data_IF_155383123590
#
_entry.id   IF_155383123590
#
_cell.length_a   1.000
_cell.length_b   1.000
_cell.length_c   1.000
_cell.angle_alpha   90.00
_cell.angle_beta   90.00
_cell.angle_gamma   90.00
#
_symmetry.space_group_name_H-M   'P 1'
#
loop_
_entity.id
_entity.type
_entity.pdbx_description
1 polymer ?
#
# COMPACT_ATOMS: atom_id res chain seq x y z
N UNK A 1 28.13 -40.82 54.90
CA UNK A 1 28.53 -40.63 53.43
C UNK A 1 28.06 -39.93 52.68
N UNK A 2 28.14 -38.38 52.19
CA UNK A 2 27.41 -37.74 51.27
C UNK A 2 28.24 -38.06 49.90
N UNK A 3 27.61 -38.58 49.01
CA UNK A 3 28.25 -38.67 47.45
C UNK A 3 28.42 -37.50 47.45
N UNK A 4 29.79 -36.78 47.16
CA UNK A 4 30.71 -35.80 46.17
C UNK A 4 30.34 -35.84 44.82
N UNK A 5 28.91 -35.07 44.74
CA UNK A 5 28.33 -35.14 43.04
C UNK A 5 29.59 -34.44 42.54
N UNK A 6 30.52 -35.17 41.18
CA UNK A 6 31.61 -35.05 40.58
C UNK A 6 30.70 -33.55 39.27
N UNK A 7 31.05 -32.30 39.84
CA UNK A 7 30.48 -30.91 39.55
C UNK A 7 31.26 -30.80 37.83
N UNK A 8 32.54 -31.67 37.60
CA UNK A 8 33.31 -31.27 36.85
C UNK A 8 32.58 -32.27 35.66
N UNK A 9 31.64 -33.29 36.05
CA UNK A 9 31.07 -34.14 35.03
C UNK A 9 30.15 -33.78 34.57
N UNK A 10 28.84 -32.94 35.56
CA UNK A 10 27.69 -32.61 35.22
C UNK A 10 27.59 -31.22 34.54
N UNK A 11 28.92 -30.47 34.52
CA UNK A 11 29.31 -29.31 33.77
C UNK A 11 29.37 -29.78 32.35
N UNK A 12 30.23 -30.54 32.02
CA UNK A 12 30.49 -30.82 31.08
C UNK A 12 29.41 -31.50 30.47
N UNK A 13 28.17 -32.13 30.52
CA UNK A 13 26.97 -32.57 30.07
C UNK A 13 26.09 -31.22 30.19
N UNK A 14 25.76 -31.02 30.82
CA UNK A 14 25.03 -29.63 30.48
C UNK A 14 25.85 -29.17 28.91
N UNK A 15 27.26 -28.52 29.07
CA UNK A 15 27.75 -27.65 28.06
C UNK A 15 27.38 -28.65 27.08
N UNK A 16 27.53 -29.87 26.51
CA UNK A 16 27.49 -30.86 25.42
C UNK A 16 25.69 -30.51 24.92
N UNK A 17 25.09 -30.30 26.04
CA UNK A 17 23.59 -30.10 25.25
C UNK A 17 23.17 -29.28 25.13
N UNK A 18 23.64 -27.53 25.20
CA UNK A 18 23.69 -26.44 25.47
C UNK A 18 24.06 -26.20 24.27
N UNK A 19 25.19 -27.20 23.57
CA UNK A 19 25.88 -26.72 22.19
C UNK A 19 24.75 -27.70 21.73
N UNK A 20 25.02 -29.31 21.63
CA UNK A 20 23.87 -29.69 20.67
C UNK A 20 22.50 -28.89 20.72
N UNK A 21 21.01 -28.43 21.29
CA UNK A 21 20.65 -27.52 21.24
C UNK A 21 20.69 -26.25 20.66
N UNK A 22 21.99 -25.78 20.60
CA UNK A 22 22.31 -24.21 19.89
C UNK A 22 21.99 -24.85 18.21
N UNK A 23 22.81 -26.06 18.38
CA UNK A 23 23.09 -26.35 16.84
C UNK A 23 22.06 -26.85 16.12
N UNK A 24 21.18 -27.53 17.08
CA UNK A 24 19.67 -27.91 16.73
C UNK A 24 18.91 -26.57 16.05
N UNK A 25 18.98 -25.68 16.99
CA UNK A 25 17.83 -24.53 16.77
C UNK A 25 18.98 -23.56 15.73
N UNK A 26 20.09 -23.46 15.60
CA UNK A 26 20.38 -22.67 14.57
C UNK A 26 20.16 -23.93 13.19
N UNK A 27 20.31 -25.40 12.91
CA UNK A 27 19.54 -25.88 11.99
C UNK A 27 18.04 -25.38 11.30
N UNK A 28 17.39 -25.75 12.37
CA UNK A 28 15.89 -25.43 12.33
C UNK A 28 15.94 -24.16 11.34
N UNK A 29 16.15 -23.19 12.45
CA UNK A 29 16.08 -21.60 11.88
C UNK A 29 16.68 -21.16 10.48
N UNK A 30 17.94 -22.04 9.99
CA UNK A 30 18.53 -22.16 8.57
C UNK A 30 17.58 -22.76 7.53
N UNK A 31 17.42 -24.03 8.06
CA UNK A 31 16.66 -24.74 6.76
C UNK A 31 14.91 -23.84 6.68
N UNK A 32 14.56 -22.72 7.64
CA UNK A 32 13.21 -22.34 7.54
C UNK A 32 13.63 -20.50 6.21
N UNK A 33 14.65 -20.65 6.93
CA UNK A 33 15.45 -19.32 6.18
C UNK A 33 15.82 -19.67 5.05
N UNK A 34 15.88 -21.00 4.59
CA UNK A 34 16.44 -21.04 3.39
C UNK A 34 15.47 -21.53 2.26
N UNK A 35 14.25 -22.47 2.94
CA UNK A 35 12.59 -22.32 2.56
C UNK A 35 12.13 -21.30 1.95
N UNK A 36 12.09 -19.88 2.67
CA UNK A 36 11.35 -18.92 2.94
C UNK A 36 12.14 -18.00 1.71
N UNK A 37 13.34 -18.06 1.73
CA UNK A 37 14.57 -17.15 0.14
C UNK A 37 14.17 -17.98 -1.15
N UNK A 38 14.50 -19.53 -0.37
CA UNK A 38 14.08 -20.42 -2.00
C UNK A 38 12.61 -20.51 -3.02
N UNK A 39 11.81 -20.30 -1.82
CA UNK A 39 10.04 -20.17 -2.25
C UNK A 39 10.21 -18.74 -2.78
N UNK A 40 10.42 -17.41 -2.30
CA UNK A 40 10.42 -16.10 -2.26
C UNK A 40 11.30 -15.80 -2.36
N UNK A 41 12.50 -15.53 -3.10
CA UNK A 41 13.30 -14.89 -3.57
C UNK A 41 13.33 -13.98 -3.77
N UNK A 42 12.15 -13.38 -4.34
CA UNK A 42 11.51 -12.14 -4.86
C UNK A 42 11.22 -10.97 -3.44
N UNK A 43 10.96 -11.95 -2.58
CA UNK A 43 10.63 -10.48 -1.35
C UNK A 43 12.01 -9.95 -1.01
N UNK A 44 12.95 -10.46 -1.03
CA UNK A 44 14.27 -10.52 -0.57
C UNK A 44 15.27 -9.87 -1.91
N UNK A 45 15.01 -10.55 -2.93
CA UNK A 45 16.12 -10.13 -4.28
C UNK A 45 15.45 -8.56 -4.75
N UNK A 46 16.78 -7.80 -4.45
CA UNK A 46 16.19 -6.19 -5.70
C UNK A 46 15.47 -6.29 -7.07
N UNK A 47 16.42 -8.31 -7.42
CA UNK A 47 16.25 -8.28 -9.02
C UNK A 47 14.64 -8.58 -9.07
N UNK A 48 13.82 -9.19 -8.25
CA UNK A 48 12.37 -9.02 -8.92
C UNK A 48 11.92 -8.03 -9.33
N UNK A 49 11.68 -7.07 -8.03
CA UNK A 49 11.47 -5.71 -8.03
C UNK A 49 11.95 -4.43 -9.61
N UNK A 50 13.40 -4.93 -9.35
CA UNK A 50 13.45 -3.96 -10.74
C UNK A 50 13.55 -4.75 -11.66
N UNK A 51 13.11 -6.35 -12.02
CA UNK A 51 12.53 -7.08 -13.40
C UNK A 51 10.73 -6.62 -13.41
N UNK A 52 9.96 -6.70 -12.56
CA UNK A 52 8.97 -5.71 -12.32
C UNK A 52 8.96 -4.22 -13.00
N UNK A 53 9.41 -3.97 -11.78
CA UNK A 53 9.65 -2.31 -12.73
C UNK A 53 10.11 -2.01 -14.12
N UNK A 54 11.04 -2.45 -14.30
CA UNK A 54 11.51 -2.61 -15.92
C UNK A 54 10.33 -2.91 -17.12
N UNK A 55 9.69 -4.06 -16.65
CA UNK A 55 8.39 -4.68 -17.52
C UNK A 55 7.59 -3.47 -17.55
N UNK A 56 7.23 -2.58 -16.32
CA UNK A 56 5.91 -1.71 -16.36
C UNK A 56 6.64 -0.62 -17.29
N UNK A 57 7.62 -0.28 -17.05
CA UNK A 57 8.13 1.14 -17.51
C UNK A 57 8.64 0.65 -18.99
N UNK A 58 8.56 -0.31 -19.76
CA UNK A 58 8.37 -0.97 -20.61
C UNK A 58 6.75 -0.70 -21.56
N UNK A 59 6.42 -0.61 -20.62
CA UNK A 59 4.51 -0.86 -21.03
C UNK A 59 4.04 -2.20 -20.84
N UNK A 60 4.74 -3.26 -20.57
CA UNK A 60 3.99 -4.41 -20.07
C UNK A 60 3.79 -4.44 -18.83
N UNK A 61 2.85 -5.78 -18.46
CA UNK A 61 2.15 -5.90 -17.04
C UNK A 61 3.30 -7.37 -16.65
N UNK A 62 2.67 -7.57 -15.66
CA UNK A 62 3.85 -8.18 -14.63
C UNK A 62 3.03 -9.08 -13.54
N UNK A 63 3.16 -10.27 -14.06
CA UNK A 63 2.34 -11.26 -13.49
C UNK A 63 2.92 -11.54 -11.98
N UNK A 64 2.37 -11.39 -10.98
CA UNK A 64 2.87 -11.63 -9.28
C UNK A 64 2.03 -12.34 -8.48
N UNK A 65 2.76 -13.64 -7.68
CA UNK A 65 2.28 -14.49 -7.34
C UNK A 65 1.23 -13.47 -5.83
N UNK A 66 1.20 -12.56 -4.98
CA UNK A 66 0.95 -11.90 -4.32
C UNK A 66 0.71 -10.26 -4.27
N UNK A 67 0.01 -9.95 -4.08
CA UNK A 67 -0.18 -8.25 -3.82
C UNK A 67 0.99 -7.68 -2.43
N UNK A 68 1.83 -8.84 -2.06
CA UNK A 68 2.78 -8.10 -0.46
C UNK A 68 3.76 -8.37 -1.35
N UNK A 69 3.94 -7.92 -2.47
CA UNK A 69 4.87 -7.17 -3.56
C UNK A 69 5.19 -5.86 -2.50
N UNK A 70 6.88 -5.53 -2.23
CA UNK A 70 7.48 -4.14 -1.54
C UNK A 70 6.96 -2.97 -2.69
N UNK A 71 5.24 -2.25 -2.56
CA UNK A 71 4.98 -1.39 -3.48
C UNK A 71 6.01 -0.37 -3.51
N UNK A 72 6.63 -0.07 -2.39
CA UNK A 72 7.44 1.39 -2.03
C UNK A 72 8.47 1.13 -3.15
N UNK A 73 9.08 0.09 -2.83
CA UNK A 73 10.57 -0.73 -3.41
C UNK A 73 10.07 -0.47 -4.92
N UNK A 74 9.30 -1.44 -5.55
CA UNK A 74 8.82 -0.91 -6.61
C UNK A 74 8.49 0.43 -7.43
N UNK A 75 7.40 0.98 -6.71
CA UNK A 75 7.46 2.59 -6.92
C UNK A 75 8.60 3.30 -7.13
N UNK A 76 9.63 3.58 -5.94
CA UNK A 76 10.89 4.44 -6.34
C UNK A 76 11.66 3.58 -7.60
N UNK A 77 11.69 2.43 -8.04
CA UNK A 77 12.21 1.85 -8.89
C UNK A 77 11.83 2.24 -10.61
N UNK A 78 10.26 1.63 -10.30
CA UNK A 78 9.83 2.57 -11.63
C UNK A 78 9.81 4.17 -11.53
N UNK A 79 9.94 4.82 -11.08
CA UNK A 79 9.97 6.24 -10.83
C UNK A 79 11.27 6.71 -11.91
N UNK A 80 12.54 5.84 -11.37
CA UNK A 80 13.71 5.97 -11.83
C UNK A 80 13.81 5.53 -13.22
N UNK A 81 13.24 4.26 -13.83
CA UNK A 81 13.01 3.88 -14.77
C UNK A 81 12.43 4.45 -16.55
N UNK A 82 11.68 5.21 -15.63
CA UNK A 82 11.11 6.29 -16.43
C UNK A 82 11.18 6.75 -17.31
N UNK A 83 11.18 6.82 -18.59
CA UNK A 83 11.70 7.79 -20.14
C UNK A 83 10.81 8.80 -20.11
N UNK A 84 9.80 8.96 -20.47
CA UNK A 84 8.33 10.33 -19.89
C UNK A 84 7.52 10.30 -18.79
N UNK A 85 7.47 11.32 -18.35
CA UNK A 85 6.49 11.82 -17.63
C UNK A 85 4.95 11.55 -17.51
N UNK A 86 4.43 11.01 -16.80
CA UNK A 86 3.15 10.54 -17.02
C UNK A 86 2.39 12.12 -16.73
N UNK A 87 1.23 12.10 -17.53
CA UNK A 87 0.22 13.19 -17.47
C UNK A 87 -0.21 13.27 -16.37
N UNK A 88 -1.00 12.02 -15.73
CA UNK A 88 -1.59 12.30 -14.22
C UNK A 88 -1.42 10.40 -13.83
N UNK A 89 -1.39 11.44 -12.27
CA UNK A 89 0.08 10.12 -11.18
C UNK A 89 -1.61 10.00 -10.63
N UNK A 90 -2.46 8.59 -10.36
CA UNK A 90 -2.49 8.77 -8.93
C UNK A 90 -2.04 8.11 -7.78
N UNK A 91 -2.15 9.05 -6.40
CA UNK A 91 -1.25 8.20 -5.48
C UNK A 91 -2.15 7.78 -4.11
N UNK A 92 -1.71 6.55 -3.73
CA UNK A 92 -2.81 6.71 -2.37
C UNK A 92 -2.67 5.11 -2.33
N UNK A 93 -3.56 4.44 -1.13
CA UNK A 93 -3.32 3.67 -0.76
C UNK A 93 -4.40 2.42 -1.51
N UNK A 94 -4.64 1.18 -1.05
CA UNK A 94 -5.03 -0.18 -1.84
C UNK A 94 -6.40 0.57 -2.52
N UNK A 95 -7.15 1.18 -2.05
CA UNK A 95 -8.56 1.64 -2.69
C UNK A 95 -8.24 2.45 -3.85
N UNK A 96 -7.52 2.51 -4.48
CA UNK A 96 -6.97 3.31 -5.91
C UNK A 96 -6.47 2.05 -6.64
N UNK A 97 -6.15 0.72 -5.93
CA UNK A 97 -5.67 -0.13 -6.85
C UNK A 97 -6.74 -0.63 -8.51
N UNK A 98 -7.49 -0.46 -8.23
CA UNK A 98 -8.76 -0.34 -9.37
C UNK A 98 -9.17 0.62 -10.05
N UNK A 99 -7.88 1.96 -10.12
CA UNK A 99 -7.98 2.42 -11.19
C UNK A 99 -7.04 2.65 -12.57
N UNK A 100 -7.60 2.16 -13.14
CA UNK A 100 -6.99 1.72 -14.65
C UNK A 100 -7.02 3.27 -15.26
N UNK A 101 -5.73 2.91 -16.39
CA UNK A 101 -5.58 3.71 -17.62
C UNK A 101 -6.91 4.00 -18.48
N UNK A 102 -7.54 3.18 -18.38
CA UNK A 102 -9.01 3.02 -19.90
C UNK A 102 -9.99 3.75 -18.70
N UNK A 103 -9.83 4.42 -17.46
CA UNK A 103 -10.99 4.93 -17.04
C UNK A 103 -10.39 6.54 -17.11
N UNK A 104 -9.22 6.78 -17.70
CA UNK A 104 -8.84 8.45 -18.21
C UNK A 104 -8.12 8.59 -19.78
N UNK A 105 -9.18 8.34 -20.35
CA UNK A 105 -8.79 8.23 -22.15
C UNK A 105 -8.21 9.65 -22.60
N UNK A 106 -7.29 9.38 -23.23
CA UNK A 106 -6.07 10.68 -23.94
C UNK A 106 -5.09 11.31 -23.56
N UNK A 107 -5.32 10.75 -22.19
CA UNK A 107 -3.73 11.20 -21.33
C UNK A 107 -2.70 9.70 -20.73
N UNK A 108 -1.65 10.18 -20.87
CA UNK A 108 -0.46 9.11 -20.63
C UNK A 108 -1.05 8.74 -18.96
N UNK A 109 -0.96 8.21 -18.22
CA UNK A 109 -1.80 7.70 -16.68
C UNK A 109 -0.59 6.83 -15.66
N UNK A 110 -0.91 7.13 -14.71
CA UNK A 110 0.49 6.15 -13.58
C UNK A 110 -0.58 5.56 -12.28
N UNK A 111 -0.60 4.68 -11.76
CA UNK A 111 -1.66 4.26 -10.73
C UNK A 111 0.01 4.02 -9.72
N UNK A 112 0.58 4.66 -8.94
CA UNK A 112 1.19 4.76 -7.81
C UNK A 112 0.53 4.40 -6.57
N UNK A 113 -0.45 3.72 -6.51
CA UNK A 113 -0.71 3.10 -5.03
C UNK A 113 0.22 2.42 -4.98
N UNK A 114 0.05 2.32 -2.93
CA UNK A 114 0.96 1.18 -1.78
C UNK A 114 0.38 1.16 -0.98
N UNK A 115 0.47 -0.08 -0.39
CA UNK A 115 -0.33 -0.55 0.57
C UNK A 115 0.07 0.47 1.84
N UNK A 116 -1.38 0.44 2.82
CA UNK A 116 -1.30 1.51 3.62
C UNK A 116 -0.46 2.66 3.81
N UNK A 117 -0.96 3.53 2.81
CA UNK A 117 -0.29 5.16 2.61
C UNK A 117 -0.55 5.73 3.86
N UNK A 118 0.18 6.60 3.98
CA UNK A 118 0.71 7.66 4.69
C UNK A 118 0.93 9.27 4.37
N UNK A 119 0.85 9.84 5.05
CA UNK A 119 0.79 11.43 4.95
C UNK A 119 2.26 11.91 4.10
N UNK A 120 3.06 10.49 5.42
CA UNK A 120 4.65 10.70 5.18
C UNK A 120 5.12 10.03 3.66
N UNK A 121 4.05 9.41 2.92
CA UNK A 121 4.47 8.46 1.84
C UNK A 121 4.22 9.75 0.40
N UNK A 122 3.16 10.54 0.96
CA UNK A 122 2.74 11.69 -0.26
C UNK A 122 4.06 12.97 -0.01
N UNK A 123 4.87 12.94 1.11
CA UNK A 123 5.79 13.65 0.78
C UNK A 123 7.17 13.01 0.01
N UNK A 124 7.07 12.21 0.63
CA UNK A 124 8.25 10.81 -0.06
C UNK A 124 8.12 10.60 -1.89
N UNK A 125 6.99 10.86 -2.24
CA UNK A 125 6.72 10.49 -3.50
C UNK A 125 7.28 12.22 -4.24
N UNK A 126 6.49 13.00 -3.86
CA UNK A 126 6.78 14.29 -3.90
C UNK A 126 8.49 14.87 -4.45
N UNK A 127 9.50 14.05 -3.06
CA UNK A 127 10.67 14.17 -3.35
C UNK A 127 11.15 13.06 -4.16
N UNK A 128 10.31 12.04 -4.50
CA UNK A 128 11.31 10.91 -5.89
C UNK A 128 10.67 11.52 -7.03
N UNK A 129 9.22 11.94 -7.35
CA UNK A 129 9.10 12.55 -8.67
C UNK A 129 10.18 14.01 -9.14
N UNK A 130 10.27 14.78 -7.81
CA UNK A 130 10.88 16.03 -8.08
C UNK A 130 12.58 15.98 -8.70
N UNK A 131 12.85 14.84 -7.69
CA UNK A 131 14.61 14.36 -8.00
C UNK A 131 14.70 13.35 -9.15
N UNK A 132 13.52 13.13 -10.19
CA UNK A 132 13.84 12.16 -11.29
C UNK A 132 13.26 13.42 -11.94
N UNK A 133 12.84 14.49 -12.24
CA UNK A 133 12.11 15.13 -12.85
C UNK A 133 11.06 14.61 -13.67
N UNK A 134 10.20 14.44 -13.12
CA UNK A 134 9.28 13.65 -13.04
C UNK A 134 7.95 13.94 -12.81
N UNK A 135 7.69 15.30 -12.52
CA UNK A 135 6.18 15.85 -12.07
C UNK A 135 5.61 15.71 -12.79
N UNK A 136 4.52 15.31 -12.38
CA UNK A 136 3.08 15.16 -13.57
C UNK A 136 2.15 16.77 -13.71
N UNK A 137 1.67 16.78 -14.86
CA UNK A 137 0.58 17.70 -15.00
C UNK A 137 -0.35 17.45 -13.67
N UNK A 138 -1.12 16.39 -13.60
CA UNK A 138 -1.61 16.38 -12.28
C UNK A 138 -1.51 14.97 -11.54
N UNK A 139 -1.97 15.23 -10.23
CA UNK A 139 -1.31 14.32 -9.37
C UNK A 139 -2.52 14.84 -8.14
N UNK A 140 -3.63 13.06 -8.15
CA UNK A 140 -4.63 12.84 -7.71
C UNK A 140 -3.93 12.32 -6.05
N UNK A 141 -4.14 12.71 -4.82
CA UNK A 141 -3.71 12.30 -3.60
C UNK A 141 -4.91 12.09 -3.48
N UNK A 142 -4.94 10.67 -2.95
CA UNK A 142 -5.74 10.13 -1.72
C UNK A 142 -6.02 10.62 -0.30
N UNK A 143 -7.03 11.04 0.08
CA UNK A 143 -7.26 11.13 1.46
C UNK A 143 -8.10 9.90 2.37
N UNK A 144 -6.92 9.45 3.35
CA UNK A 144 -7.89 8.47 4.01
C UNK A 144 -7.26 9.01 5.70
N UNK A 145 -8.36 8.12 6.27
CA UNK A 145 -8.30 8.81 7.88
C UNK A 145 -6.93 7.99 8.30
N UNK A 146 -6.67 6.97 8.15
CA UNK A 146 -5.16 5.44 8.34
C UNK A 146 -3.99 6.53 7.79
N UNK A 147 -4.16 7.64 6.92
CA UNK A 147 -3.18 8.10 6.48
C UNK A 147 -2.50 9.67 7.45
N UNK A 148 -3.59 9.99 8.24
CA UNK A 148 -3.43 10.77 9.60
C UNK A 148 -3.50 10.38 10.53
N UNK A 149 -3.46 9.54 11.05
CA UNK A 149 -3.38 8.72 12.46
C UNK A 149 -1.92 9.31 13.31
N UNK A 150 -1.98 9.60 14.15
CA UNK A 150 -0.84 9.82 15.17
C UNK A 150 -0.03 8.68 14.84
N UNK A 151 1.46 9.13 14.50
CA UNK A 151 2.42 7.79 14.46
C UNK A 151 2.18 6.46 15.96
N UNK A 152 2.04 6.91 17.06
CA UNK A 152 1.70 6.41 18.48
C UNK A 152 0.25 5.06 18.14
N UNK A 153 -0.49 5.74 17.16
CA UNK A 153 -1.74 5.11 17.24
C UNK A 153 -1.94 4.36 16.01
N UNK A 154 -0.70 3.98 15.20
CA UNK A 154 -0.44 3.24 13.80
C UNK A 154 -0.12 1.91 14.20
N UNK A 155 -0.98 1.18 13.38
CA UNK A 155 -0.80 -0.61 13.05
C UNK A 155 0.63 -0.37 12.10
N UNK A 156 0.51 0.41 10.91
CA UNK A 156 1.37 0.27 9.34
C UNK A 156 2.66 1.14 9.96
N UNK A 157 3.48 0.78 9.30
CA UNK A 157 4.60 1.59 9.49
C UNK A 157 5.60 1.18 7.85
N UNK A 158 5.36 0.69 7.24
CA UNK A 158 5.47 0.50 5.65
C UNK A 158 5.90 1.56 5.36
N UNK A 159 5.77 3.24 5.55
CA UNK A 159 6.16 4.27 5.02
C UNK A 159 7.26 4.32 5.35
N UNK A 160 7.97 4.02 6.47
CA UNK A 160 9.37 4.09 6.93
C UNK A 160 10.07 3.83 5.86
N UNK A 161 9.78 2.89 4.79
CA UNK A 161 11.02 2.42 3.55
C UNK A 161 11.10 3.26 2.23
N UNK A 162 10.73 4.51 2.56
CA UNK A 162 10.67 5.66 2.14
C UNK A 162 11.09 6.87 3.35
N UNK A 163 11.84 6.15 4.45
CA UNK A 163 11.99 7.56 5.56
C UNK A 163 13.17 8.63 4.75
N UNK A 164 14.16 7.95 4.02
CA UNK A 164 14.83 9.14 3.50
C UNK A 164 14.50 10.09 2.87
N UNK A 165 14.00 9.68 1.95
CA UNK A 165 12.71 10.71 0.89
C UNK A 165 11.84 11.68 1.73
N UNK A 166 10.94 10.82 2.39
CA UNK A 166 10.43 11.88 3.41
C UNK A 166 10.96 12.73 4.02
N UNK A 167 12.43 12.46 4.64
CA UNK A 167 13.03 13.42 5.70
C UNK A 167 13.59 14.60 4.45
N UNK A 168 13.93 13.98 3.38
CA UNK A 168 14.98 14.93 2.61
C UNK A 168 13.46 16.35 1.79
N UNK A 169 12.16 15.54 1.84
CA UNK A 169 11.28 16.73 1.70
C UNK A 169 10.96 17.51 2.58
N UNK A 170 10.40 16.67 3.58
CA UNK A 170 10.26 17.78 5.08
C UNK A 170 11.09 18.77 5.34
N UNK A 171 12.98 18.31 4.89
CA UNK A 171 13.65 19.48 5.37
C UNK A 171 13.63 20.64 4.43
N UNK A 172 13.14 20.47 3.22
CA UNK A 172 12.88 20.94 2.37
C UNK A 172 11.78 22.42 2.45
N UNK A 173 11.13 21.67 2.90
CA UNK A 173 9.70 22.25 3.06
C UNK A 173 9.36 23.07 4.39
N UNK A 174 10.49 23.03 5.41
CA UNK A 174 10.64 23.17 6.84
C UNK A 174 10.07 22.62 7.45
N UNK A 175 9.22 21.52 7.14
CA UNK A 175 8.19 20.68 8.58
C UNK A 175 9.23 19.52 9.25
N UNK A 176 9.30 19.94 10.25
CA UNK A 176 9.67 19.01 11.56
C UNK A 176 9.46 17.26 11.48
N UNK A 177 10.35 16.90 10.53
CA UNK A 177 10.08 15.22 10.12
C UNK A 177 9.69 14.78 11.86
N UNK A 178 8.75 13.73 11.85
CA UNK A 178 8.62 12.56 13.10
C UNK A 178 9.63 11.49 13.14
N UNK A 179 9.90 11.70 14.51
CA UNK A 179 10.76 10.58 15.00
C UNK A 179 10.45 8.98 14.63
N UNK A 180 11.74 8.52 13.80
CA UNK A 180 10.92 7.06 13.66
C UNK A 180 12.17 6.44 13.78
N UNK A 181 11.76 5.01 13.92
CA UNK A 181 12.91 3.95 13.88
C UNK A 181 13.12 2.74 13.44
N UNK A 182 13.65 3.11 11.96
CA UNK A 182 13.45 2.09 10.87
C UNK A 182 13.82 0.63 11.55
N UNK A 183 12.76 0.28 11.25
CA UNK A 183 12.99 -1.54 12.00
C UNK A 183 12.54 -2.53 10.68
N UNK A 184 12.91 -1.62 9.44
CA UNK A 184 12.54 -2.27 8.29
C UNK A 184 13.20 -2.98 7.86
N UNK A 185 14.84 -2.79 7.84
CA UNK A 185 16.00 -3.90 7.83
C UNK A 185 15.24 -5.01 8.47
N UNK A 186 14.94 -4.62 9.55
CA UNK A 186 14.81 -6.01 10.92
C UNK A 186 13.63 -6.62 10.67
N UNK A 187 12.47 -6.26 10.36
CA UNK A 187 11.01 -6.54 9.08
C UNK A 187 11.76 -7.70 8.43
N UNK A 188 12.52 -6.97 7.38
CA UNK A 188 12.91 -8.21 5.73
C UNK A 188 13.38 -9.52 6.39
N UNK A 189 14.67 -8.97 7.33
CA UNK A 189 15.30 -10.63 7.55
C UNK A 189 14.74 -11.29 8.82
N UNK A 190 13.58 -10.73 9.72
CA UNK A 190 13.23 -11.70 10.57
C UNK A 190 12.02 -11.97 10.27
N UNK A 191 11.10 -11.98 8.89
CA UNK A 191 10.61 -12.56 8.11
C UNK A 191 11.02 -13.83 7.40
N UNK A 192 12.19 -14.08 7.25
CA UNK A 192 12.69 -14.90 6.63
C UNK A 192 12.74 -16.16 7.88
N UNK A 193 12.67 -16.17 9.33
CA UNK A 193 12.55 -17.26 10.09
C UNK A 193 11.12 -17.40 10.51
N UNK A 194 10.22 -17.01 9.61
CA UNK A 194 8.80 -17.12 9.92
C UNK A 194 8.04 -18.25 9.13
N UNK A 195 8.07 -19.32 10.27
CA UNK A 195 8.26 -21.43 9.67
C UNK A 195 6.54 -21.31 9.26
N UNK A 196 5.37 -20.21 9.43
CA UNK A 196 4.27 -20.37 9.14
C UNK A 196 3.84 -20.00 8.20
N UNK A 197 4.81 -18.77 7.32
CA UNK A 197 5.09 -18.28 6.02
C UNK A 197 5.92 -19.23 5.00
N UNK A 198 7.03 -20.41 5.56
CA UNK A 198 7.47 -21.03 4.76
C UNK A 198 6.37 -22.29 4.38
N UNK A 199 5.51 -22.40 5.46
CA UNK A 199 4.47 -24.02 5.39
C UNK A 199 3.41 -23.19 3.95
N UNK A 200 2.88 -22.15 4.44
CA UNK A 200 2.14 -21.76 3.56
C UNK A 200 2.50 -21.26 1.90
N UNK A 201 3.99 -21.00 1.69
CA UNK A 201 4.58 -20.56 0.10
C UNK A 201 4.79 -21.96 0.02
N UNK A 202 5.53 -23.33 0.51
CA UNK A 202 5.37 -24.57 -0.32
C UNK A 202 3.75 -25.32 -0.50
N UNK A 203 2.79 -24.98 -0.04
CA UNK A 203 1.67 -25.10 -0.69
C UNK A 203 1.37 -24.56 -1.80
N UNK A 204 1.70 -23.13 -1.66
CA UNK A 204 1.10 -22.18 -2.73
C UNK A 204 2.27 -22.68 -4.29
N UNK A 205 2.90 -22.68 -4.07
CA UNK A 205 4.24 -22.89 -5.61
C UNK A 205 4.05 -24.56 -6.26
N UNK A 206 3.65 -25.81 -5.34
CA UNK A 206 2.96 -26.89 -5.72
C UNK A 206 1.94 -26.89 -6.43
N UNK A 207 0.77 -25.59 -6.47
CA UNK A 207 -0.29 -25.72 -7.16
C UNK A 207 -0.45 -24.84 -8.42
N UNK A 208 0.53 -23.69 -8.58
CA UNK A 208 0.34 -22.65 -9.34
C UNK A 208 1.48 -23.55 -11.03
N UNK A 209 0.33 -23.80 -11.99
CA UNK A 209 0.72 -23.91 -13.43
C UNK A 209 1.29 -22.55 -14.02
N UNK A 210 0.97 -20.82 -13.25
CA UNK A 210 1.70 -19.89 -13.79
C UNK A 210 3.15 -19.74 -13.07
N UNK A 211 3.89 -18.54 -14.03
CA UNK A 211 5.06 -17.77 -13.26
C UNK A 211 4.94 -16.76 -13.36
N UNK A 212 5.45 -15.95 -12.32
CA UNK A 212 5.54 -14.35 -11.92
C UNK A 212 6.34 -14.10 -13.17
N UNK A 213 6.61 -13.05 -13.50
CA UNK A 213 7.10 -12.54 -14.95
C UNK A 213 6.75 -11.37 -15.90
N UNK A 214 6.97 -10.51 -16.68
CA UNK A 214 6.64 -9.97 -17.48
C UNK A 214 5.19 -10.71 -18.39
N UNK A 215 4.23 -9.79 -18.67
CA UNK A 215 3.12 -10.89 -19.32
C UNK A 215 1.85 -9.14 -19.93
N UNK A 216 1.62 -10.11 -21.30
CA UNK A 216 0.85 -9.12 -21.52
C UNK A 216 -0.77 -9.23 -21.58
N UNK A 217 -0.95 -10.34 -20.69
CA UNK A 217 -2.20 -10.81 -20.52
C UNK A 217 -2.42 -9.76 -19.45
N UNK A 218 -3.83 -9.76 -19.14
CA UNK A 218 -4.66 -8.71 -17.90
C UNK A 218 -5.45 -9.70 -17.35
N UNK A 219 -5.75 -10.87 -17.56
CA UNK A 219 -6.47 -11.83 -16.75
C UNK A 219 -5.22 -13.13 -16.74
N UNK A 220 -5.25 -14.06 -15.65
CA UNK A 220 -4.36 -15.14 -15.41
C UNK A 220 -5.41 -16.28 -14.79
N UNK A 221 -5.47 -17.26 -14.38
CA UNK A 221 -6.14 -18.39 -13.30
C UNK A 221 -5.51 -18.10 -12.00
N UNK A 222 -4.48 -17.70 -11.57
CA UNK A 222 -3.84 -17.72 -10.28
C UNK A 222 -2.98 -16.71 -10.02
N UNK A 223 -2.47 -16.11 -11.17
CA UNK A 223 -1.43 -14.93 -10.28
C UNK A 223 -2.30 -13.66 -10.52
N UNK A 224 -2.39 -12.66 -9.80
CA UNK A 224 -2.55 -11.48 -9.66
C UNK A 224 -1.35 -10.50 -10.85
N UNK A 225 -2.22 -9.59 -11.55
CA UNK A 225 -1.77 -9.23 -12.83
C UNK A 225 -1.53 -7.81 -12.49
N UNK A 226 -0.23 -6.74 -12.13
CA UNK A 226 0.41 -5.63 -11.96
C UNK A 226 0.08 -5.05 -13.42
N UNK A 227 -0.98 -4.41 -13.79
CA UNK A 227 -1.16 -3.82 -15.09
C UNK A 227 0.58 -2.57 -15.39
N UNK A 228 0.81 -2.09 -16.58
CA UNK A 228 1.46 -1.26 -17.18
C UNK A 228 1.53 0.20 -16.16
N UNK A 229 0.34 0.19 -16.13
CA UNK A 229 0.09 1.43 -15.63
C UNK A 229 0.14 1.65 -14.05
N UNK A 230 0.78 0.71 -13.41
CA UNK A 230 0.74 0.40 -11.97
C UNK A 230 -0.92 -0.26 -10.84
N UNK A 231 -1.97 -0.56 -11.78
CA UNK A 231 -3.14 -0.72 -11.29
C UNK A 231 -2.76 -2.37 -11.48
N UNK A 232 -3.92 -2.86 -10.87
CA UNK A 232 -3.98 -4.27 -10.32
C UNK A 232 -5.13 -4.96 -11.18
N UNK A 233 -5.19 -5.91 -11.84
CA UNK A 233 -6.02 -6.94 -12.57
C UNK A 233 -6.24 -8.43 -11.67
N UNK A 234 -7.13 -8.93 -11.03
CA UNK A 234 -7.44 -9.62 -9.86
C UNK A 234 -7.73 -11.04 -10.95
N UNK A 235 -6.47 -11.88 -10.44
CA UNK A 235 -6.84 -13.56 -11.15
C UNK A 235 -7.61 -14.17 -11.10
N UNK A 236 -8.63 -15.14 -11.50
CA UNK A 236 -10.10 -15.50 -11.77
C UNK A 236 -10.20 -16.05 -10.49
N UNK A 237 -8.67 -17.08 -10.17
CA UNK A 237 -9.09 -17.30 -8.64
C UNK A 237 -9.49 -16.35 -7.14
N UNK A 238 -8.79 -15.27 -7.69
CA UNK A 238 -9.50 -14.32 -6.51
C UNK A 238 -10.54 -13.84 -7.03
N UNK A 239 -10.91 -13.24 -8.41
CA UNK A 239 -12.20 -13.03 -8.31
C UNK A 239 -13.55 -13.66 -8.26
N UNK A 240 -13.33 -14.88 -8.10
CA UNK A 240 -14.44 -16.38 -7.54
C UNK A 240 -14.53 -16.20 -6.26
N UNK A 241 -13.59 -15.16 -5.46
CA UNK A 241 -13.78 -14.82 -4.38
C UNK A 241 -14.62 -13.77 -3.61
N UNK A 242 -14.43 -12.96 -4.58
CA UNK A 242 -15.84 -11.76 -4.25
C UNK A 242 -17.08 -11.81 -4.42
N UNK A 243 -17.60 -12.93 -4.05
CA UNK A 243 -19.01 -13.18 -4.01
C UNK A 243 -19.75 -12.63 -3.01
N UNK A 244 -20.96 -12.24 -3.00
CA UNK A 244 -21.84 -11.45 -2.15
C UNK A 244 -21.56 -11.92 -0.29
N UNK A 245 -21.85 -12.93 -0.49
CA UNK A 245 -21.31 -13.76 1.04
C UNK A 245 -20.29 -13.25 1.91
N UNK A 246 -18.99 -13.55 0.83
CA UNK A 246 -17.79 -12.70 1.36
C UNK A 246 -17.40 -11.62 1.78
N UNK A 247 -18.09 -10.27 0.88
CA UNK A 247 -18.01 -9.16 0.71
C UNK A 247 -18.99 -8.92 2.24
N UNK A 248 -20.34 -9.38 2.34
CA UNK A 248 -21.20 -9.20 3.89
C UNK A 248 -20.05 -9.85 4.94
N UNK A 249 -19.55 -10.64 4.85
CA UNK A 249 -18.87 -11.06 6.07
C UNK A 249 -17.81 -9.91 6.18
N UNK A 250 -16.78 -9.22 4.78
CA UNK A 250 -16.26 -8.75 5.68
C UNK A 250 -16.23 -7.51 5.86
N UNK A 251 -17.90 -7.00 5.47
CA UNK A 251 -18.42 -5.73 6.24
C UNK A 251 -18.87 -5.91 7.62
N UNK A 252 -19.08 -7.11 8.13
CA UNK A 252 -19.82 -7.22 9.91
C UNK A 252 -18.71 -7.41 10.69
N UNK A 253 -17.35 -8.24 9.47
CA UNK A 253 -15.93 -8.14 10.36
C UNK A 253 -15.57 -6.99 10.63
N UNK A 254 -15.58 -6.24 9.89
CA UNK A 254 -14.87 -4.72 10.09
C UNK A 254 -15.94 -3.87 10.83
N UNK A 255 -16.79 -4.13 10.63
CA UNK A 255 -17.98 -3.37 11.86
C UNK A 255 -18.03 -3.99 13.39
N UNK A 256 -17.06 -5.01 13.31
CA UNK A 256 -16.82 -5.48 14.86
C UNK A 256 -15.94 -4.84 15.38
N UNK A 257 -14.87 -4.49 14.62
CA UNK A 257 -13.07 -4.22 14.50
C UNK A 257 -13.04 -3.32 14.86
N UNK A 258 -13.95 -2.21 14.12
CA UNK A 258 -13.91 -0.49 14.57
C UNK A 258 -14.51 -0.42 15.91
N UNK A 259 -15.70 -1.20 16.47
CA UNK A 259 -16.75 -1.02 17.38
C UNK A 259 -17.06 0.14 17.61
N UNK A 260 -16.61 1.23 18.59
CA UNK A 260 -16.99 2.42 18.86
C UNK A 260 -15.64 3.63 18.74
N UNK A 261 -14.69 3.16 18.07
CA UNK A 261 -13.39 3.66 17.72
C UNK A 261 -13.81 5.22 16.84
N UNK A 262 -13.39 6.04 17.84
CA UNK A 262 -12.99 7.53 17.22
C UNK A 262 -11.89 7.63 16.59
N UNK A 263 -10.94 7.25 15.75
CA UNK A 263 -9.63 7.09 15.22
C UNK A 263 -9.05 9.21 15.01
N UNK A 264 -8.49 9.33 15.50
CA UNK A 264 -7.66 10.57 16.04
C UNK A 264 -7.14 11.06 14.49
N UNK A 265 -6.95 12.56 14.25
CA UNK A 265 -6.25 12.81 12.92
C UNK A 265 -5.32 14.08 13.47
N UNK A 266 -4.14 14.01 13.04
CA UNK A 266 -2.72 14.25 13.37
C UNK A 266 -2.96 15.55 12.58
N UNK A 267 -3.06 16.95 13.19
CA UNK A 267 -3.45 17.93 12.58
C UNK A 267 -1.84 18.42 11.86
N UNK A 268 -0.68 17.94 12.70
CA UNK A 268 1.13 18.21 11.78
C UNK A 268 0.72 17.49 10.66
N UNK A 269 0.12 16.52 10.50
CA UNK A 269 0.41 15.56 9.27
C UNK A 269 -0.60 16.19 7.74
N UNK A 270 -1.94 16.59 8.42
CA UNK A 270 -3.05 17.78 7.99
C UNK A 270 -1.83 19.09 7.03
N UNK A 271 -1.48 19.72 8.37
CA UNK A 271 -0.19 20.77 7.82
C UNK A 271 0.23 20.44 7.13
N UNK A 272 1.38 19.45 6.67
CA UNK A 272 2.11 18.80 6.62
C UNK A 272 2.01 18.54 5.10
N UNK A 273 1.00 17.92 4.53
CA UNK A 273 0.36 17.36 3.27
C UNK A 273 -0.14 18.34 2.77
N UNK A 274 -0.61 19.82 3.25
CA UNK A 274 -1.51 21.18 3.06
C UNK A 274 0.18 22.30 2.67
N UNK A 275 1.42 21.64 3.40
CA UNK A 275 2.62 22.56 2.44
C UNK A 275 2.69 21.90 1.56
N UNK A 276 3.45 20.42 1.16
CA UNK A 276 3.25 19.50 0.13
C UNK A 276 2.85 19.90 -1.07
N UNK A 277 0.95 20.07 -1.02
CA UNK A 277 -0.14 20.31 -2.01
C UNK A 277 0.53 21.53 -2.23
N UNK A 278 0.75 23.08 -1.43
CA UNK A 278 1.12 24.27 -2.15
C UNK A 278 2.55 24.40 -2.63
N UNK A 279 3.05 23.44 -2.15
CA UNK A 279 4.78 23.48 -2.98
C UNK A 279 4.29 22.54 -4.38
N UNK A 280 4.10 21.73 -4.91
CA UNK A 280 3.57 21.36 -6.03
C UNK A 280 3.01 22.01 -6.79
N UNK A 281 1.82 22.96 -6.23
CA UNK A 281 1.17 23.90 -7.11
C UNK A 281 2.14 24.84 -7.34
N UNK A 282 3.23 25.37 -6.92
CA UNK A 282 4.13 26.01 -7.36
C UNK A 282 4.86 25.63 -8.39
N UNK A 283 4.96 24.78 -8.30
CA UNK A 283 5.69 23.83 -9.61
C UNK A 283 5.12 23.91 -10.72
N UNK A 284 3.99 23.90 -10.86
CA UNK A 284 2.85 23.84 -12.01
C UNK A 284 1.90 22.75 -12.24
N UNK A 285 1.95 21.77 -11.01
CA UNK A 285 1.28 20.46 -11.01
C UNK A 285 -0.11 21.27 -10.18
N UNK A 286 -0.89 20.50 -10.97
CA UNK A 286 -2.50 20.16 -10.92
C UNK A 286 -2.54 19.40 -9.87
N UNK A 287 -2.69 19.84 -8.07
CA UNK A 287 -3.09 18.78 -7.02
C UNK A 287 -4.47 18.46 -6.73
N UNK A 288 -4.97 17.30 -6.78
CA UNK A 288 -6.61 16.97 -6.82
C UNK A 288 -6.47 16.01 -5.23
N UNK A 289 -7.30 16.67 -4.52
CA UNK A 289 -7.56 15.77 -3.12
C UNK A 289 -8.72 14.75 -3.47
N UNK A 290 -8.74 13.32 -3.10
CA UNK A 290 -9.48 12.69 -4.19
C UNK A 290 -9.98 11.67 -2.73
N UNK A 291 -11.53 11.02 -2.59
CA UNK A 291 -11.79 10.60 -1.56
C UNK A 291 -12.86 9.36 -1.87
N UNK A 292 -12.58 8.33 -1.85
CA UNK A 292 -13.11 7.24 -2.56
C UNK A 292 -14.13 6.42 -1.51
N UNK A 293 -15.07 6.26 -2.03
CA UNK A 293 -16.36 5.75 -1.21
C UNK A 293 -16.46 4.00 -0.60
N UNK A 294 -17.52 4.23 0.92
CA UNK A 294 -17.13 2.75 1.39
C UNK A 294 -18.15 2.22 0.68
N UNK A 295 -18.53 0.55 1.09
CA UNK A 295 -19.26 -0.49 0.70
C UNK A 295 -20.68 0.71 1.60
N UNK A 296 -21.97 0.65 0.83
CA UNK A 296 -23.04 1.08 1.36
C UNK A 296 -23.43 0.47 2.69
N UNK A 297 -23.61 -0.33 3.11
CA UNK A 297 -24.04 -1.63 4.12
C UNK A 297 -22.92 -0.55 5.38
N UNK A 298 -21.64 -0.90 4.80
CA UNK A 298 -20.39 0.03 5.60
C UNK A 298 -21.08 1.13 6.58
N UNK A 299 -21.29 2.54 4.95
CA UNK A 299 -21.03 3.16 5.69
C UNK A 299 -22.63 4.07 6.14
N UNK A 300 -23.56 3.01 5.87
CA UNK A 300 -24.58 3.25 6.71
C UNK A 300 -24.70 2.72 7.98
N UNK A 301 -24.08 2.30 8.56
CA UNK A 301 -23.70 2.02 9.79
C UNK A 301 -22.94 2.66 10.30
N UNK A 302 -21.46 3.14 9.85
CA UNK A 302 -20.93 3.84 10.35
C UNK A 302 -21.00 5.62 10.66
N UNK A 303 -21.78 6.08 9.97
CA UNK A 303 -21.87 7.52 9.76
C UNK A 303 -22.25 8.38 10.55
N UNK A 304 -23.34 7.67 11.62
CA UNK A 304 -23.45 8.22 12.55
C UNK A 304 -22.78 8.27 13.81
N UNK A 305 -21.46 7.46 13.37
CA UNK A 305 -21.01 6.73 14.84
C UNK A 305 -19.35 7.57 14.65
N UNK A 306 -18.71 7.61 15.94
CA UNK A 306 -17.79 8.04 16.18
C UNK A 306 -16.52 8.24 15.10
N UNK A 307 -16.54 6.60 13.99
CA UNK A 307 -15.89 6.73 12.99
C UNK A 307 -16.24 7.48 12.13
N UNK A 308 -17.29 7.39 11.58
CA UNK A 308 -18.02 8.28 10.53
C UNK A 308 -17.74 9.62 10.68
N UNK A 309 -18.09 10.26 11.76
CA UNK A 309 -17.56 11.54 12.19
C UNK A 309 -16.21 12.07 12.07
N UNK A 310 -15.07 11.09 11.98
CA UNK A 310 -13.71 11.28 12.01
C UNK A 310 -14.00 11.41 10.49
N UNK A 311 -14.35 10.09 9.53
CA UNK A 311 -14.35 10.70 7.70
C UNK A 311 -15.21 12.00 7.26
N UNK A 312 -15.96 12.37 8.25
CA UNK A 312 -16.65 13.75 7.35
C UNK A 312 -15.80 14.71 7.85
N UNK A 313 -15.49 13.81 8.89
CA UNK A 313 -14.20 15.73 9.30
C UNK A 313 -12.87 15.79 8.49
N UNK A 314 -12.11 14.30 7.65
CA UNK A 314 -11.28 14.77 6.88
C UNK A 314 -11.96 15.17 5.39
N UNK A 315 -13.44 15.03 4.93
CA UNK A 315 -14.03 15.76 4.13
C UNK A 315 -13.92 17.46 4.19
N UNK A 316 -14.20 17.76 5.60
CA UNK A 316 -14.51 19.37 5.86
C UNK A 316 -13.18 19.57 5.90
N UNK A 317 -11.69 18.69 6.16
CA UNK A 317 -10.82 19.33 6.09
C UNK A 317 -9.66 19.52 4.37
N UNK A 318 -10.68 18.60 4.02
CA UNK A 318 -10.44 18.65 2.05
C UNK A 318 -11.27 20.17 1.75
N UNK A 319 -12.26 20.04 2.06
CA UNK A 319 -13.05 21.48 1.44
C UNK A 319 -12.41 22.53 1.91
N UNK A 320 -11.80 22.77 3.02
CA UNK A 320 -11.26 23.81 4.15
C UNK A 320 -9.88 23.91 2.90
N UNK A 321 -9.03 22.98 2.65
CA UNK A 321 -7.83 23.24 1.74
C UNK A 321 -8.19 23.91 0.49
N UNK A 322 -9.43 23.15 -0.13
CA UNK A 322 -9.77 23.88 -1.37
C UNK A 322 -10.22 25.20 -1.80
N UNK A 323 -10.72 25.74 -0.34
CA UNK A 323 -11.13 27.46 0.14
C UNK A 323 -9.69 27.45 0.29
N UNK A 324 -8.73 27.28 1.12
CA UNK A 324 -7.63 28.20 1.26
C UNK A 324 -6.66 28.42 0.38
N UNK A 325 -6.51 27.16 -0.13
CA UNK A 325 -4.76 26.79 -1.29
C UNK A 325 -5.78 26.78 -2.27
N UNK A 326 -6.73 26.44 -2.58
CA UNK A 326 -7.53 26.68 -4.41
C UNK A 326 -7.26 25.39 -4.96
N UNK A 327 -6.90 24.29 -4.03
CA UNK A 327 -6.81 22.65 -4.46
C UNK A 327 -8.26 22.14 -4.71
N UNK A 328 -8.18 21.27 -5.85
CA UNK A 328 -9.31 20.28 -6.14
C UNK A 328 -9.31 19.87 -5.29
N UNK A 329 -11.20 18.85 -4.93
CA UNK A 329 -11.17 18.11 -3.93
C UNK A 329 -12.53 17.35 -4.42
N UNK A 330 -12.85 15.98 -4.59
CA UNK A 330 -13.73 15.08 -5.32
C UNK A 330 -13.79 14.27 -4.28
N UNK A 331 -14.98 13.43 -5.00
CA UNK A 331 -15.46 12.31 -4.17
C UNK A 331 -16.00 12.68 -2.57
N UNK A 332 -16.36 11.25 -2.27
CA UNK A 332 -16.96 11.52 -0.86
C UNK A 332 -16.73 10.03 -0.26
N UNK A 333 -16.94 10.10 1.26
CA UNK A 333 -17.10 8.45 1.56
C UNK A 333 -18.40 7.69 1.86
N UNK A 334 -19.64 8.34 0.96
CA UNK A 334 -20.56 8.30 0.76
C UNK A 334 -20.81 7.97 -0.30
N UNK A 335 -21.16 6.47 -0.77
CA UNK A 335 -21.69 5.90 -2.25
C UNK A 335 -22.31 6.51 -2.75
N UNK A 336 -23.52 6.81 -1.72
CA UNK A 336 -24.87 7.21 -2.45
C UNK A 336 -24.58 8.48 -3.74
N UNK A 337 -23.68 9.27 -2.87
CA UNK A 337 -23.75 10.30 -3.19
C UNK A 337 -22.85 10.36 -5.18
N UNK A 338 -22.18 9.10 -5.06
CA UNK A 338 -21.47 8.52 -6.51
C UNK A 338 -22.63 7.49 -7.37
N UNK A 339 -23.59 7.37 -6.87
CA UNK A 339 -24.76 6.29 -6.92
C UNK A 339 -23.29 5.13 -6.95
N UNK A 340 -22.50 4.38 -6.08
CA UNK A 340 -22.11 3.15 -6.36
C UNK A 340 -22.75 2.29 -5.13
N UNK A 341 -22.88 0.90 -6.04
CA UNK A 341 -23.87 0.21 -5.30
C UNK A 341 -23.24 -1.03 -4.95
N UNK A 342 -23.59 -1.68 -4.01
CA UNK A 342 -23.23 -2.72 -2.83
C UNK A 342 -22.31 -3.67 -3.90
N UNK A 343 -23.02 -4.05 -4.88
CA UNK A 343 -21.92 -4.78 -6.02
C UNK A 343 -20.82 -4.16 -6.45
N UNK A 344 -20.78 -2.88 -6.50
CA UNK A 344 -19.61 -2.12 -6.89
C UNK A 344 -18.45 -2.42 -6.07
N UNK A 345 -18.32 -3.47 -5.01
CA UNK A 345 -17.13 -3.37 -3.89
C UNK A 345 -16.80 -4.82 -3.76
N UNK A 346 -15.27 -5.26 -3.42
CA UNK A 346 -15.17 -6.37 -3.27
C UNK A 346 -14.55 -6.73 -1.56
N UNK A 347 -15.10 -5.85 -0.83
CA UNK A 347 -14.80 -5.65 0.68
C UNK A 347 -15.74 -4.23 1.31
N UNK A 348 -15.60 -4.11 2.51
CA UNK A 348 -15.96 -2.35 2.95
C UNK A 348 -15.38 -1.61 2.71
N UNK A 349 -14.14 -1.83 1.77
CA UNK A 349 -13.96 -0.57 1.54
C UNK A 349 -12.91 -0.52 0.15
N UNK A 350 -12.92 -1.81 -0.68
CA UNK A 350 -12.47 -1.52 -2.09
C UNK A 350 -13.89 -1.85 -3.33
N UNK A 351 -13.54 -0.35 -3.31
CA UNK A 351 -14.63 -0.64 -4.82
C UNK A 351 -14.24 -0.93 -5.95
N UNK A 352 -14.84 -1.28 -7.11
CA UNK A 352 -14.27 -1.60 -8.41
C UNK A 352 -13.83 -0.56 -9.26
N UNK A 353 -13.58 -0.71 -10.36
CA UNK A 353 -13.25 -0.07 -11.60
C UNK A 353 -14.33 0.86 -11.49
N UNK A 354 -15.31 0.35 -12.09
CA UNK A 354 -16.55 1.04 -12.15
C UNK A 354 -16.90 1.87 -10.97
N UNK A 355 -17.16 1.81 -9.88
CA UNK A 355 -17.33 3.38 -8.45
C UNK A 355 -16.04 3.83 -8.92
N UNK A 356 -15.01 3.24 -9.22
CA UNK A 356 -13.56 4.45 -8.87
C UNK A 356 -13.10 5.23 -9.94
N UNK A 357 -13.50 4.87 -10.97
CA UNK A 357 -14.41 5.60 -12.44
C UNK A 357 -15.19 6.84 -12.21
N UNK A 358 -16.17 6.98 -11.40
CA UNK A 358 -17.26 7.64 -11.06
C UNK A 358 -16.60 8.98 -10.09
N UNK A 359 -15.40 8.28 -9.50
CA UNK A 359 -14.99 9.84 -9.23
C UNK A 359 -13.99 10.18 -9.57
N UNK A 360 -13.12 9.50 -10.76
CA UNK A 360 -12.00 10.02 -11.62
C UNK A 360 -12.73 11.05 -12.09
N UNK A 361 -13.85 10.91 -12.96
CA UNK A 361 -14.73 11.62 -13.75
C UNK A 361 -15.29 13.05 -13.60
N UNK A 362 -15.42 13.27 -11.60
CA UNK A 362 -15.86 14.48 -10.95
C UNK A 362 -14.32 15.26 -11.42
N UNK A 363 -12.96 15.11 -11.82
CA UNK A 363 -11.82 15.83 -11.86
C UNK A 363 -12.00 16.86 -12.89
N UNK A 364 -12.26 17.72 -13.12
CA UNK A 364 -12.35 19.35 -13.79
C UNK A 364 -11.45 18.87 -15.04
N UNK A 365 -9.80 18.99 -14.26
CA UNK A 365 -8.20 18.84 -15.27
C UNK A 365 -8.32 17.72 -15.90
N UNK A 366 -9.11 16.50 -15.93
CA UNK A 366 -9.18 15.33 -16.45
C UNK A 366 -10.18 15.62 -18.07
N UNK A 367 -10.93 16.03 -17.33
CA UNK A 367 -12.38 16.42 -18.49
C UNK A 367 -11.65 17.59 -19.49
N UNK A 368 -10.66 18.57 -19.35
CA UNK A 368 -9.90 19.13 -20.43
C UNK A 368 -9.36 18.59 -21.47
N UNK A 369 -9.55 17.67 -22.36
CA UNK A 369 -8.52 16.88 -23.17
C UNK A 369 -9.06 15.78 -23.92
N UNK A 370 -10.52 15.26 -23.45
CA UNK A 370 -10.92 13.97 -23.86
C UNK A 370 -11.57 14.60 -25.43
#
# INVERSE_FOLDING_TARGET
MAAVVDGAATRNRFWRYLIVFILVTLAVFSGIALVNYRLNPLAYSGRYIHGAAQALSEGRNFANYDTNINWRALRREQIKLWTSTPDVIVFGGSRWWEAHADLIPGRTFQNLWVSNDQAEDALALTYLLESANRLPKVLILSLRFISFQPPADREFTEWQEWAPEYRAMAGRLGIEPHPYWTTAPVRKWSSLFYGPGAYSRVRQVDHFSERPGPTDSRSLKQLEVIASDGSIYWSEATRSKFTKAAVDKAVAGELRRIGQSAPKIDQSLVAALGTTVRYLQSKGVTVVLAQTPYHPTFWNTVKDRPFGRTLLNLESIARDMRQRAGVTSVGTYDPATLACAASDFIDHIHANAACVGKVLRLIPALAEGA
#
